data_IF_081547092784
#
_entry.id   IF_081547092784
#
_cell.length_a   1.000
_cell.length_b   1.000
_cell.length_c   1.000
_cell.angle_alpha   90.00
_cell.angle_beta   90.00
_cell.angle_gamma   90.00
#
_symmetry.space_group_name_H-M   'P 1'
#
loop_
_entity.id
_entity.type
_entity.pdbx_description
1 polymer ?
#
# COMPACT_ATOMS: atom_id res chain seq x y z
N UNK A 1 10.70 -11.72 14.80
CA UNK A 1 9.94 -11.08 13.29
C UNK A 1 11.40 -11.38 12.31
N UNK A 2 10.89 -12.01 11.38
CA UNK A 2 9.57 -11.85 10.60
C UNK A 2 8.99 -13.25 11.02
N UNK A 3 7.43 -13.56 10.83
CA UNK A 3 7.06 -14.96 11.22
C UNK A 3 6.07 -15.50 9.82
N UNK A 4 5.84 -16.53 10.01
CA UNK A 4 4.88 -16.92 8.93
C UNK A 4 4.04 -16.01 8.34
N UNK A 5 3.18 -14.86 9.42
CA UNK A 5 2.16 -13.92 8.86
C UNK A 5 2.55 -13.38 7.80
N UNK A 6 4.20 -13.21 7.88
CA UNK A 6 4.79 -11.96 6.71
C UNK A 6 4.93 -13.05 5.34
N UNK A 7 5.33 -14.25 5.55
CA UNK A 7 5.22 -15.19 4.52
C UNK A 7 3.62 -15.51 3.86
N UNK A 8 3.02 -15.28 4.89
CA UNK A 8 1.26 -15.62 4.40
C UNK A 8 0.84 -14.06 3.89
N UNK A 9 1.20 -13.24 3.87
CA UNK A 9 0.80 -11.47 3.49
C UNK A 9 1.60 -11.37 2.02
N UNK A 10 2.77 -12.18 2.19
CA UNK A 10 3.51 -12.05 0.61
C UNK A 10 2.54 -12.74 -0.48
N UNK A 11 2.65 -14.22 -0.01
CA UNK A 11 1.59 -15.08 -0.97
C UNK A 11 0.43 -14.26 -1.42
N UNK A 12 -0.28 -13.89 -0.18
CA UNK A 12 -1.74 -13.10 -0.64
C UNK A 12 -1.58 -12.01 -1.62
N UNK A 13 -0.42 -11.00 -1.48
CA UNK A 13 -0.30 -10.14 -2.72
C UNK A 13 0.12 -10.73 -3.80
N UNK A 14 1.40 -11.55 -4.04
CA UNK A 14 1.64 -12.12 -5.03
C UNK A 14 0.42 -12.70 -5.79
N UNK A 15 -0.55 -13.54 -5.16
CA UNK A 15 -1.89 -13.73 -6.00
C UNK A 15 -2.86 -12.90 -5.92
N UNK A 16 -3.09 -11.85 -5.06
CA UNK A 16 -3.71 -11.02 -5.93
C UNK A 16 -3.60 -9.43 -7.22
N UNK A 17 -1.69 -9.63 -7.08
CA UNK A 17 -1.17 -8.74 -8.58
C UNK A 17 -0.82 -10.07 -9.30
N UNK A 18 -1.68 -11.08 -9.39
CA UNK A 18 -0.65 -11.47 -10.60
C UNK A 18 -1.20 -11.41 -11.62
N UNK A 19 -0.34 -11.55 -13.05
CA UNK A 19 -0.93 -10.50 -14.21
C UNK A 19 -0.84 -9.34 -14.50
N UNK A 20 0.05 -8.69 -13.50
CA UNK A 20 -0.19 -7.42 -13.10
C UNK A 20 1.41 -6.69 -13.41
N UNK A 21 1.38 -5.77 -14.15
CA UNK A 21 2.83 -4.78 -14.15
C UNK A 21 3.15 -3.41 -13.97
N UNK A 22 4.13 -3.06 -13.61
CA UNK A 22 4.20 -1.46 -13.25
C UNK A 22 4.10 -1.39 -15.03
N UNK A 23 3.88 0.82 -14.10
CA UNK A 23 3.97 1.04 -15.87
C UNK A 23 5.09 1.71 -16.02
N UNK A 24 5.39 1.81 -17.17
CA UNK A 24 6.82 1.67 -17.93
C UNK A 24 7.11 1.38 -19.13
N UNK A 25 8.28 1.45 -19.61
CA UNK A 25 8.59 0.46 -20.67
C UNK A 25 9.21 -0.76 -21.34
N UNK A 26 9.46 -1.23 -19.90
CA UNK A 26 9.87 -2.65 -19.35
C UNK A 26 8.67 -3.49 -18.56
N UNK A 27 8.55 -4.50 -18.45
CA UNK A 27 7.52 -5.50 -18.45
C UNK A 27 8.19 -5.77 -16.66
N UNK A 28 7.77 -5.02 -15.96
CA UNK A 28 8.32 -5.53 -14.74
C UNK A 28 7.23 -5.91 -13.77
N UNK A 29 7.11 -7.21 -12.95
CA UNK A 29 5.95 -7.29 -12.17
C UNK A 29 5.02 -6.64 -11.54
N UNK A 30 4.27 -6.67 -10.96
CA UNK A 30 3.87 -5.02 -10.17
C UNK A 30 4.42 -5.79 -8.49
N UNK A 31 4.60 -7.15 -8.26
CA UNK A 31 4.80 -7.33 -7.02
C UNK A 31 6.09 -6.76 -6.43
N UNK A 32 7.20 -6.63 -7.51
CA UNK A 32 8.23 -5.27 -6.87
C UNK A 32 8.25 -4.45 -6.45
N UNK A 33 6.64 -3.58 -6.54
CA UNK A 33 6.58 -2.93 -5.55
C UNK A 33 5.72 -2.72 -4.09
N UNK A 34 5.23 -3.48 -4.04
CA UNK A 34 4.64 -4.05 -2.80
C UNK A 34 5.62 -4.46 -2.01
N UNK A 35 6.43 -5.76 -2.54
CA UNK A 35 7.83 -5.84 -2.08
C UNK A 35 9.02 -4.85 -1.58
N UNK A 36 9.11 -3.66 -2.64
CA UNK A 36 10.14 -2.61 -2.06
C UNK A 36 9.40 -1.90 -1.38
N UNK A 37 8.45 -1.75 -1.19
CA UNK A 37 7.77 -0.92 0.19
C UNK A 37 7.53 -1.59 1.29
N UNK A 38 7.42 -3.06 1.42
CA UNK A 38 7.64 -3.26 2.73
C UNK A 38 8.92 -3.24 3.17
N UNK A 39 10.20 -3.61 2.24
CA UNK A 39 11.30 -3.20 2.40
C UNK A 39 11.99 -2.18 3.18
N UNK A 40 11.47 -1.05 2.46
CA UNK A 40 11.78 0.61 2.93
C UNK A 40 11.09 0.55 4.51
N UNK A 41 10.00 0.40 4.52
CA UNK A 41 9.18 -0.06 5.29
C UNK A 41 9.93 -0.21 6.80
N UNK A 42 10.04 -1.65 6.16
CA UNK A 42 11.58 -2.43 7.92
C UNK A 42 12.93 -1.70 7.81
N UNK A 43 12.97 -1.10 6.87
CA UNK A 43 14.37 -0.51 7.20
C UNK A 43 14.42 0.88 7.91
N UNK A 44 13.13 1.29 7.68
CA UNK A 44 13.03 2.63 8.74
C UNK A 44 11.74 2.28 10.20
N UNK A 45 12.16 0.37 10.32
CA UNK A 45 12.15 0.07 11.83
C UNK A 45 10.46 -0.30 12.45
N UNK A 46 9.43 -0.57 10.55
CA UNK A 46 8.30 -0.82 10.61
C UNK A 46 7.66 -1.96 11.58
N UNK A 47 6.89 -2.33 12.46
CA UNK A 47 6.95 -3.59 12.99
C UNK A 47 6.06 -4.40 11.56
N UNK A 48 5.63 -5.84 12.40
CA UNK A 48 5.41 -6.87 11.40
C UNK A 48 4.26 -6.35 10.95
N UNK A 49 2.91 -5.89 11.18
CA UNK A 49 1.86 -5.53 10.82
C UNK A 49 1.70 -4.24 9.77
N UNK A 50 2.73 -3.67 10.41
CA UNK A 50 3.17 -2.40 9.34
C UNK A 50 3.49 -2.86 8.20
N UNK A 51 4.58 -4.22 8.03
CA UNK A 51 5.50 -4.51 7.20
C UNK A 51 4.47 -5.33 6.24
N UNK A 52 3.54 -5.89 6.92
CA UNK A 52 2.32 -6.56 6.21
C UNK A 52 1.27 -5.84 5.35
N UNK A 53 1.39 -4.75 5.99
CA UNK A 53 0.25 -3.49 5.56
C UNK A 53 0.85 -3.07 4.17
N UNK A 54 2.59 -3.19 4.44
CA UNK A 54 2.94 -2.42 3.29
C UNK A 54 2.92 -3.48 1.57
N UNK A 55 2.88 -5.01 2.42
CA UNK A 55 2.76 -5.93 1.33
C UNK A 55 1.48 -6.04 0.61
N UNK A 56 0.45 -5.37 1.40
CA UNK A 56 -0.82 -5.62 1.29
C UNK A 56 -1.43 -4.06 0.76
N UNK A 57 -0.75 -3.00 0.75
CA UNK A 57 -1.53 -1.91 0.34
C UNK A 57 -2.55 -1.54 -0.64
N UNK A 58 -1.68 -2.15 -1.68
CA UNK A 58 -2.75 -2.06 -3.27
C UNK A 58 -3.40 -3.11 -3.27
N UNK A 59 -3.91 -4.38 -2.77
CA UNK A 59 -4.81 -5.33 -2.93
C UNK A 59 -6.15 -5.18 -3.20
N UNK A 60 -6.32 -4.26 -2.20
CA UNK A 60 -7.85 -3.85 -2.47
C UNK A 60 -8.20 -2.71 -3.68
N UNK A 61 -7.57 -2.03 -4.06
CA UNK A 61 -7.58 -1.57 -5.25
C UNK A 61 -7.35 -2.03 -6.51
N UNK A 62 -6.36 -2.89 -6.55
CA UNK A 62 -5.87 -3.69 -7.54
C UNK A 62 -6.33 -4.95 -7.83
N UNK A 63 -6.32 -5.93 -6.72
CA UNK A 63 -6.82 -7.49 -6.95
C UNK A 63 -8.43 -7.13 -6.26
N UNK A 64 -8.79 -6.23 -5.95
CA UNK A 64 -10.64 -6.37 -5.71
C UNK A 64 -10.90 -6.18 -4.38
N UNK A 65 -12.00 -5.36 -3.88
CA UNK A 65 -12.44 -5.19 -2.50
C UNK A 65 -12.91 -6.81 -1.83
N UNK A 66 -13.15 -7.90 -2.45
CA UNK A 66 -12.93 -9.21 -1.92
C UNK A 66 -12.11 -9.67 -0.96
N UNK A 67 -10.94 -8.94 -1.52
CA UNK A 67 -9.95 -9.26 -0.07
C UNK A 67 -9.96 -8.94 1.10
N UNK A 68 -10.68 -7.81 0.69
CA UNK A 68 -11.22 -7.03 2.72
C UNK A 68 -10.95 -7.81 3.67
N UNK A 69 -12.13 -8.64 4.01
CA UNK A 69 -12.54 -9.77 4.33
C UNK A 69 -11.60 -10.74 5.22
N UNK A 70 -10.91 -11.01 4.10
CA UNK A 70 -9.73 -12.04 4.08
C UNK A 70 -8.60 -11.27 4.79
N UNK A 71 -7.86 -10.26 4.29
CA UNK A 71 -7.11 -9.18 5.09
C UNK A 71 -7.37 -9.41 6.72
N UNK A 72 -8.83 -8.86 7.25
CA UNK A 72 -9.56 -8.91 8.42
C UNK A 72 -9.29 -10.24 8.94
N UNK A 73 -9.78 -11.18 8.97
CA UNK A 73 -9.27 -12.62 8.91
C UNK A 73 -8.40 -13.10 9.45
N UNK A 74 -7.48 -13.03 8.52
CA UNK A 74 -5.98 -13.53 8.39
C UNK A 74 -4.80 -12.90 9.21
N UNK A 75 -5.06 -11.04 9.13
CA UNK A 75 -4.29 -10.47 9.56
C UNK A 75 -4.80 -9.90 10.48
N UNK A 76 -5.58 -9.15 11.08
CA UNK A 76 -6.44 -8.93 12.16
C UNK A 76 -6.76 -7.07 11.76
N UNK A 77 -7.19 -6.59 12.90
CA UNK A 77 -7.96 -4.94 12.68
C UNK A 77 -6.74 -4.26 12.24
N UNK A 78 -5.19 -4.56 13.09
CA UNK A 78 -4.65 -3.59 12.64
C UNK A 78 -4.01 -3.12 11.39
N UNK A 79 -3.74 -4.06 10.73
CA UNK A 79 -3.44 -4.16 9.25
C UNK A 79 -5.01 -3.75 8.60
N UNK A 80 -5.98 -4.46 8.43
CA UNK A 80 -6.75 -3.96 7.34
C UNK A 80 -6.71 -2.71 8.11
N UNK A 81 -6.78 -2.02 9.28
CA UNK A 81 -7.37 -0.58 9.28
C UNK A 81 -6.12 0.21 8.21
N UNK A 82 -5.02 -0.13 8.31
CA UNK A 82 -4.13 0.59 7.63
C UNK A 82 -4.19 0.59 6.42
N UNK A 83 -4.08 -0.86 5.81
CA UNK A 83 -4.40 -1.09 4.33
C UNK A 83 -5.78 -0.56 3.69
N UNK A 84 -6.92 -0.36 4.77
CA UNK A 84 -8.04 0.76 3.72
C UNK A 84 -7.68 1.51 4.33
N UNK A 85 -6.70 3.03 5.02
CA UNK A 85 -6.20 3.94 5.11
C UNK A 85 -5.42 4.55 3.83
N UNK A 86 -4.54 3.40 3.26
CA UNK A 86 -3.83 3.61 2.47
C UNK A 86 -4.54 3.53 0.80
N UNK A 87 -5.84 2.85 0.92
CA UNK A 87 -6.62 2.60 -0.05
C UNK A 87 -8.04 3.52 0.02
N UNK A 88 -8.28 4.16 0.54
CA UNK A 88 -9.46 4.94 1.19
C UNK A 88 -8.98 6.55 1.58
N UNK A 89 -7.86 6.68 1.87
CA UNK A 89 -6.97 8.05 1.77
C UNK A 89 -7.34 8.92 0.95
N UNK A 90 -7.68 8.22 -0.14
CA UNK A 90 -7.39 9.07 -2.04
C UNK A 90 -9.01 9.43 -1.58
N UNK A 91 -9.21 11.00 -3.04
CA UNK A 91 -10.42 11.57 -2.82
C UNK A 91 -11.67 11.09 -3.22
N UNK A 92 -11.69 10.05 -3.94
CA UNK A 92 -12.34 9.46 -4.32
C UNK A 92 -13.86 8.98 -3.53
N UNK A 93 -13.19 8.52 -1.92
CA UNK A 93 -14.05 7.97 -1.24
C UNK A 93 -15.08 9.80 -0.56
N UNK A 94 -14.30 10.25 -0.89
CA UNK A 94 -15.38 11.92 -1.19
C UNK A 94 -15.98 12.37 -2.08
N UNK A 95 -16.19 11.60 -2.86
CA UNK A 95 -16.65 12.02 -3.89
C UNK A 95 -16.56 12.76 -4.80
N UNK A 96 -14.95 13.61 -4.90
CA UNK A 96 -14.25 14.94 -5.22
C UNK A 96 -13.44 14.54 -6.46
N UNK A 97 -13.78 13.47 -7.32
CA UNK A 97 -13.36 13.33 -8.60
C UNK A 97 -13.09 15.09 -9.48
N UNK A 98 -14.10 15.98 -9.33
CA UNK A 98 -14.57 16.89 -10.82
C UNK A 98 -13.82 18.00 -9.99
N UNK A 99 -13.27 18.32 -8.61
CA UNK A 99 -12.61 19.26 -8.24
C UNK A 99 -11.09 18.97 -7.59
N UNK A 100 -10.24 19.84 -7.91
CA UNK A 100 -8.67 19.75 -7.41
C UNK A 100 -8.87 19.94 -6.19
N UNK A 101 -9.26 21.32 -6.19
CA UNK A 101 -8.43 21.96 -4.97
C UNK A 101 -9.35 21.71 -3.26
N UNK A 102 -10.92 21.20 -3.43
CA UNK A 102 -11.54 21.02 -2.14
C UNK A 102 -10.54 18.92 -2.22
N UNK A 103 -10.37 18.12 -3.26
CA UNK A 103 -9.87 16.90 -3.04
C UNK A 103 -8.86 17.29 -2.64
N UNK A 104 -7.94 17.85 -2.72
CA UNK A 104 -6.19 17.97 -2.17
C UNK A 104 -6.65 18.81 -0.87
N UNK A 105 -7.11 19.52 -0.57
CA UNK A 105 -7.76 19.81 1.27
C UNK A 105 -8.32 18.65 1.95
N UNK A 106 -9.14 17.77 1.33
CA UNK A 106 -9.37 17.03 2.15
C UNK A 106 -8.28 15.54 2.86
N UNK A 107 -7.59 15.44 1.45
CA UNK A 107 -6.29 14.54 1.44
C UNK A 107 -5.02 14.93 2.69
N UNK A 108 -5.09 16.45 2.86
CA UNK A 108 -3.78 17.16 3.72
C UNK A 108 -4.60 16.92 5.19
N UNK A 109 -6.05 17.26 5.44
CA UNK A 109 -6.96 16.63 6.41
C UNK A 109 -6.61 15.25 6.73
N UNK A 110 -6.88 14.95 5.81
CA UNK A 110 -7.00 13.04 5.84
C UNK A 110 -5.61 12.96 6.37
N UNK A 111 -4.43 13.18 6.16
CA UNK A 111 -2.98 13.22 6.51
C UNK A 111 -2.70 13.76 7.99
N UNK A 112 -3.19 14.36 8.35
CA UNK A 112 -3.28 15.03 9.93
C UNK A 112 -4.09 14.17 10.85
N UNK A 113 -4.68 13.09 10.69
CA UNK A 113 -5.65 12.27 11.65
C UNK A 113 -5.07 11.12 11.33
N UNK A 114 -4.23 10.72 10.23
CA UNK A 114 -3.88 9.00 10.42
C UNK A 114 -2.78 8.97 11.19
N UNK A 115 -2.22 7.82 12.03
CA UNK A 115 -1.33 7.24 13.02
C UNK A 115 -0.08 7.42 11.98
N UNK A 116 0.35 7.47 13.06
CA UNK A 116 1.89 7.26 12.62
C UNK A 116 2.60 5.99 12.02
N UNK A 117 1.65 4.76 12.24
CA UNK A 117 1.65 3.20 11.54
C UNK A 117 1.45 3.60 9.84
N UNK A 118 0.13 4.23 9.69
CA UNK A 118 -0.15 4.49 7.89
C UNK A 118 0.55 5.50 7.65
N UNK A 119 1.35 6.40 8.70
CA UNK A 119 2.03 7.09 7.66
C UNK A 119 3.67 6.87 7.04
N UNK A 120 3.69 5.94 8.28
CA UNK A 120 5.10 5.36 7.75
C UNK A 120 5.30 4.06 6.80
N UNK A 121 3.71 3.54 6.46
CA UNK A 121 3.38 2.82 5.25
C UNK A 121 3.08 3.61 3.36
N UNK A 122 2.32 4.50 4.23
CA UNK A 122 2.04 5.84 3.11
C UNK A 122 3.91 6.35 2.79
N UNK A 123 4.60 6.97 3.18
CA UNK A 123 6.00 7.09 2.97
C UNK A 123 7.14 6.24 2.05
N UNK A 124 6.72 5.14 2.76
CA UNK A 124 7.66 3.93 2.06
C UNK A 124 6.79 3.86 0.61
N UNK A 125 5.77 3.77 0.37
CA UNK A 125 5.21 3.62 -1.08
C UNK A 125 5.78 4.70 -1.93
N UNK A 126 5.46 6.21 -1.39
CA UNK A 126 5.93 7.44 -2.27
C UNK A 126 7.17 7.30 -2.13
N UNK A 127 8.32 7.02 -1.44
CA UNK A 127 9.55 6.42 -1.74
C UNK A 127 9.85 5.56 -2.81
N UNK A 128 9.62 4.38 -2.60
CA UNK A 128 9.32 3.38 -3.88
C UNK A 128 9.08 4.10 -5.22
N UNK A 129 7.80 4.54 -5.27
CA UNK A 129 7.54 5.32 -6.62
C UNK A 129 8.69 5.91 -6.83
N UNK A 130 9.69 6.95 -6.08
CA UNK A 130 10.35 8.05 -6.85
C UNK A 130 11.33 7.40 -7.01
N UNK A 131 12.25 6.08 -6.04
CA UNK A 131 13.13 5.78 -6.76
C UNK A 131 12.99 4.62 -8.12
N UNK A 132 11.43 4.43 -8.51
CA UNK A 132 11.16 3.54 -9.87
C UNK A 132 11.03 4.83 -10.69
N UNK A 133 11.01 5.88 -10.36
CA UNK A 133 10.66 6.71 -11.87
C UNK A 133 12.10 7.35 -12.07
N UNK A 134 13.03 7.64 -10.77
CA UNK A 134 15.04 7.84 -11.28
C UNK A 134 15.38 6.38 -12.15
N UNK A 135 15.16 5.11 -11.66
CA UNK A 135 15.50 4.23 -12.29
C UNK A 135 14.81 4.11 -13.88
N UNK A 136 13.84 4.36 -14.53
CA UNK A 136 13.41 4.60 -15.24
C UNK A 136 14.30 6.14 -16.28
N UNK A 137 15.03 6.76 -16.24
CA UNK A 137 15.59 7.25 -16.61
C UNK A 137 17.30 7.21 -17.11
N UNK A 138 17.14 5.88 -16.41
CA UNK A 138 18.75 5.16 -16.60
C UNK A 138 18.72 3.84 -17.00
#
# INVERSE_FOLDING_TARGET
MPTKRLADALALAIEAHTGQYRKGTKKIPYIIHPLGVASIALEYQADEDQAIAALLHDVLEDGGKQYSPIILEKFGQRVHDIVCACTDGLPDKYGLKSDWKPRKDKYLKYLNTVSEDVILVVSADKLHNVRSIIDDFH
#
